data_IF_238326132260
#
_entry.id   IF_238326132260
#
_cell.length_a   1.000
_cell.length_b   1.000
_cell.length_c   1.000
_cell.angle_alpha   90.00
_cell.angle_beta   90.00
_cell.angle_gamma   90.00
#
_symmetry.space_group_name_H-M   'P 1'
#
loop_
_entity.id
_entity.type
_entity.pdbx_description
1 polymer ?
#
# COMPACT_ATOMS: atom_id res chain seq x y z
N UNK A 1 -8.73 -27.30 -5.76
CA UNK A 1 -7.24 -26.62 -5.81
C UNK A 1 -6.86 -26.22 -4.07
N UNK A 2 -5.93 -26.16 -3.41
CA UNK A 2 -5.74 -25.17 -2.40
C UNK A 2 -4.42 -23.98 -2.82
N UNK A 3 -5.22 -22.80 -2.66
CA UNK A 3 -4.71 -21.66 -3.03
C UNK A 3 -3.98 -21.38 -1.50
N UNK A 4 -2.49 -20.56 -1.28
CA UNK A 4 -2.34 -19.97 -0.12
C UNK A 4 -1.54 -18.49 -0.83
N UNK A 5 -1.73 -17.95 0.21
CA UNK A 5 -0.30 -16.27 0.10
C UNK A 5 -0.02 -15.95 1.17
N UNK A 6 0.80 -15.34 1.15
CA UNK A 6 1.73 -14.13 2.37
C UNK A 6 2.61 -13.20 2.01
N UNK A 7 2.43 -12.22 2.72
CA UNK A 7 3.30 -11.09 2.26
C UNK A 7 4.53 -11.58 3.03
N UNK A 8 5.68 -11.46 2.06
CA UNK A 8 7.13 -11.85 2.54
C UNK A 8 8.24 -10.43 2.38
N UNK A 9 7.81 -9.37 2.20
CA UNK A 9 8.45 -8.11 1.62
C UNK A 9 7.36 -6.63 1.87
N UNK A 10 7.84 -5.55 2.13
CA UNK A 10 6.64 -3.93 1.64
C UNK A 10 7.77 -3.20 2.11
N UNK A 11 7.43 -1.97 2.07
CA UNK A 11 8.07 0.07 2.08
C UNK A 11 6.59 0.09 3.13
N UNK A 12 5.46 0.03 3.37
CA UNK A 12 4.67 0.28 4.47
C UNK A 12 5.18 -0.42 5.74
N UNK A 13 5.45 0.43 6.73
CA UNK A 13 5.61 -0.14 8.36
C UNK A 13 4.44 -0.54 8.59
N UNK A 14 3.18 -0.16 8.01
CA UNK A 14 1.82 -1.22 8.61
C UNK A 14 1.61 -2.12 8.33
N UNK A 15 2.13 -2.86 7.18
CA UNK A 15 2.23 -4.39 6.87
C UNK A 15 3.35 -5.23 7.42
N UNK A 16 2.81 -6.22 8.16
CA UNK A 16 3.47 -7.29 8.59
C UNK A 16 4.06 -8.25 7.69
N UNK A 17 5.52 -8.35 8.26
CA UNK A 17 6.32 -9.16 7.02
C UNK A 17 7.16 -10.21 8.07
N UNK A 18 7.10 -11.17 7.95
CA UNK A 18 5.71 -11.98 7.30
C UNK A 18 4.20 -12.20 7.65
N UNK A 19 3.52 -11.33 6.65
CA UNK A 19 2.39 -11.82 7.09
C UNK A 19 1.92 -12.51 7.71
N UNK A 20 0.71 -12.85 8.02
CA UNK A 20 -0.25 -13.95 8.24
C UNK A 20 -0.38 -14.64 7.09
N UNK A 21 -0.66 -15.91 6.89
CA UNK A 21 -0.47 -16.91 5.90
C UNK A 21 -1.89 -17.06 5.22
N UNK A 22 -2.80 -17.22 4.45
CA UNK A 22 -4.23 -17.22 4.07
C UNK A 22 -4.56 -18.17 3.02
N UNK A 23 -5.35 -18.92 3.72
CA UNK A 23 -5.32 -20.12 2.58
C UNK A 23 -7.01 -20.20 2.13
N UNK A 24 -7.10 -20.66 0.80
CA UNK A 24 -8.41 -21.10 -0.02
C UNK A 24 -8.54 -22.03 -0.37
N UNK A 25 -9.68 -23.09 -0.36
CA UNK A 25 -9.43 -24.41 -1.15
C UNK A 25 -10.53 -23.49 -2.38
N UNK A 26 -10.53 -24.36 -3.15
CA UNK A 26 -11.54 -24.05 -4.73
C UNK A 26 -11.81 -25.38 -5.06
N UNK A 27 -12.76 -25.51 -5.62
CA UNK A 27 -13.27 -26.92 -6.44
C UNK A 27 -12.58 -26.96 -8.11
N UNK A 28 -12.77 -27.92 -8.02
CA UNK A 28 -11.82 -28.62 -9.64
C UNK A 28 -12.54 -27.74 -10.87
N UNK A 29 -13.55 -27.29 -10.89
CA UNK A 29 -14.11 -26.23 -12.32
C UNK A 29 -13.62 -24.77 -11.97
N UNK A 30 -12.79 -24.12 -10.80
CA UNK A 30 -12.23 -23.12 -10.54
C UNK A 30 -10.94 -23.30 -11.22
N UNK A 31 -9.97 -22.42 -11.79
CA UNK A 31 -9.05 -22.50 -12.86
C UNK A 31 -8.27 -21.37 -12.23
N UNK A 32 -8.97 -20.03 -11.47
CA UNK A 32 -8.81 -19.18 -11.23
C UNK A 32 -9.05 -18.64 -9.94
N UNK A 33 -8.36 -17.62 -9.50
CA UNK A 33 -8.24 -16.89 -8.10
C UNK A 33 -8.05 -15.34 -8.46
N UNK A 34 -9.02 -14.71 -7.66
CA UNK A 34 -8.96 -13.17 -7.49
C UNK A 34 -8.45 -12.73 -6.14
N UNK A 35 -7.38 -12.39 -6.04
CA UNK A 35 -6.60 -12.14 -4.43
C UNK A 35 -7.34 -10.43 -4.52
N UNK A 36 -7.91 -10.30 -3.36
CA UNK A 36 -8.60 -8.64 -3.06
C UNK A 36 -7.71 -8.25 -1.88
N UNK A 37 -7.60 -7.10 -1.50
CA UNK A 37 -7.45 -6.15 -0.52
C UNK A 37 -6.63 -6.73 -0.23
N UNK A 38 -5.08 -6.75 -0.97
CA UNK A 38 -3.65 -6.61 -0.86
C UNK A 38 -3.20 -5.81 -0.34
N UNK A 39 -1.92 -5.64 0.51
CA UNK A 39 -1.42 -4.14 0.73
C UNK A 39 -0.65 -3.58 -0.95
N UNK A 40 -0.69 -2.60 -0.98
CA UNK A 40 -0.28 -1.77 -2.24
C UNK A 40 1.27 -1.76 -1.83
N UNK A 41 1.95 -1.99 -2.93
CA UNK A 41 3.31 -2.04 -2.87
C UNK A 41 4.22 -3.40 -1.90
N UNK A 42 3.59 -4.25 -1.24
CA UNK A 42 3.99 -5.54 -0.69
C UNK A 42 4.35 -6.86 -1.85
N UNK A 43 5.69 -7.00 -1.81
CA UNK A 43 5.34 -8.89 -2.54
C UNK A 43 4.95 -9.87 -1.66
N UNK A 44 4.18 -10.78 -1.92
CA UNK A 44 3.38 -12.10 -1.51
C UNK A 44 3.86 -13.12 -2.16
N UNK A 45 4.34 -13.98 -1.58
CA UNK A 45 4.53 -15.85 -1.76
C UNK A 45 3.19 -16.10 -2.26
N UNK A 46 2.64 -16.32 -3.24
CA UNK A 46 1.95 -17.40 -3.38
C UNK A 46 1.94 -18.93 -4.09
N UNK A 47 0.92 -19.63 -3.39
CA UNK A 47 1.42 -21.51 -3.56
C UNK A 47 0.20 -21.93 -3.67
N UNK A 48 -0.20 -22.69 -4.47
CA UNK A 48 -1.44 -23.54 -5.59
C UNK A 48 -0.73 -25.09 -5.53
N UNK A 49 -1.64 -25.53 -4.82
CA UNK A 49 -1.46 -27.35 -5.23
C UNK A 49 -3.08 -27.91 -5.26
N UNK A 50 -2.38 -28.97 -6.38
CA UNK A 50 -4.08 -30.11 -6.32
C UNK A 50 -4.33 -30.38 -5.23
N UNK A 51 -5.74 -31.14 -5.26
CA UNK A 51 -6.01 -31.87 -4.25
C UNK A 51 -6.76 -32.89 -5.57
N UNK A 52 -6.52 -34.51 -4.79
CA UNK A 52 -7.05 -35.35 -5.36
C UNK A 52 -7.43 -36.28 -4.50
N UNK A 53 -8.63 -37.26 -4.74
CA UNK A 53 -8.98 -38.57 -3.65
C UNK A 53 -8.10 -38.88 -3.16
N UNK A 54 -6.29 -39.01 -3.82
CA UNK A 54 -5.29 -39.61 -3.23
C UNK A 54 -4.57 -38.64 -1.76
N UNK A 55 -5.07 -37.43 -2.11
CA UNK A 55 -4.44 -36.54 -0.92
C UNK A 55 -3.71 -35.44 -2.47
N UNK A 56 -2.96 -34.60 -1.63
CA UNK A 56 -2.68 -33.17 -2.35
C UNK A 56 -1.22 -33.90 -3.50
N UNK A 57 -1.31 -32.85 -4.32
CA UNK A 57 0.27 -33.07 -5.13
C UNK A 57 0.82 -32.06 -4.84
N UNK A 58 1.77 -31.79 -5.77
CA UNK A 58 2.81 -30.44 -5.43
C UNK A 58 2.36 -29.82 -5.75
N UNK A 59 3.29 -28.89 -4.92
CA UNK A 59 3.19 -27.24 -4.40
C UNK A 59 3.85 -26.27 -5.43
N UNK A 60 3.38 -25.21 -6.21
CA UNK A 60 3.76 -24.41 -7.31
C UNK A 60 3.86 -23.21 -6.25
N UNK A 61 4.68 -22.39 -6.82
CA UNK A 61 5.05 -20.86 -5.69
C UNK A 61 5.36 -20.23 -6.53
N UNK A 62 4.95 -18.89 -6.35
CA UNK A 62 5.14 -17.90 -7.22
C UNK A 62 5.05 -16.32 -6.03
N UNK A 63 6.13 -15.70 -6.72
CA UNK A 63 6.46 -14.18 -5.80
C UNK A 63 5.73 -13.06 -7.06
N UNK A 64 4.94 -11.90 -6.43
CA UNK A 64 4.72 -11.18 -7.20
C UNK A 64 4.15 -9.99 -6.06
N UNK A 65 4.79 -8.80 -7.03
CA UNK A 65 5.01 -7.53 -5.59
C UNK A 65 3.51 -6.92 -6.50
N UNK A 66 2.49 -6.52 -5.80
CA UNK A 66 1.27 -5.61 -6.40
C UNK A 66 2.03 -4.47 -6.44
N UNK A 67 0.98 -3.42 -7.23
CA UNK A 67 1.29 -2.26 -7.66
C UNK A 67 1.03 -1.24 -6.58
N UNK A 68 2.30 0.15 -6.49
CA UNK A 68 2.13 1.03 -5.60
C UNK A 68 0.80 1.98 -5.47
N UNK A 69 0.10 2.63 -4.69
CA UNK A 69 -1.17 3.75 -4.59
C UNK A 69 -0.15 4.55 -4.47
N UNK A 70 -1.58 6.00 -4.83
CA UNK A 70 -1.11 7.54 -4.69
C UNK A 70 -0.63 7.16 -3.19
N UNK A 71 0.37 8.25 -3.17
CA UNK A 71 0.69 8.90 -1.65
C UNK A 71 -0.53 9.98 -1.16
N UNK A 72 -0.69 9.32 0.31
CA UNK A 72 -2.06 10.34 0.78
C UNK A 72 -1.36 11.68 1.97
N UNK A 73 -1.40 12.50 2.02
CA UNK A 73 -1.03 13.24 2.86
C UNK A 73 -2.53 13.88 3.75
N UNK A 74 -2.82 14.37 4.83
CA UNK A 74 -4.30 14.74 5.75
C UNK A 74 -3.96 16.07 5.48
N UNK A 75 -4.44 16.91 4.62
CA UNK A 75 -4.72 17.97 4.48
C UNK A 75 -5.95 18.93 5.71
N UNK A 76 -6.82 18.20 6.46
CA UNK A 76 -7.37 18.27 7.32
C UNK A 76 -7.26 19.20 8.66
N UNK A 77 -6.04 18.67 8.80
CA UNK A 77 -5.14 18.92 9.86
C UNK A 77 -3.33 19.72 9.73
N UNK A 78 -3.31 20.20 8.48
CA UNK A 78 -2.82 21.40 7.91
C UNK A 78 -2.64 22.08 9.59
N UNK A 79 -1.27 22.21 10.02
CA UNK A 79 -0.41 23.44 11.36
C UNK A 79 -1.00 24.56 10.38
N UNK A 80 -1.66 25.72 11.26
CA UNK A 80 -1.88 26.82 11.30
C UNK A 80 0.49 27.62 11.15
N UNK A 81 0.61 28.18 10.31
CA UNK A 81 1.61 29.11 10.33
C UNK A 81 2.49 28.90 11.91
N UNK A 82 3.63 28.40 12.24
CA UNK A 82 4.36 28.38 13.61
C UNK A 82 4.84 29.82 13.71
N UNK A 83 5.27 30.74 12.30
CA UNK A 83 5.73 31.97 11.97
C UNK A 83 5.48 32.60 11.06
N UNK A 84 4.73 33.80 10.52
CA UNK A 84 4.51 34.15 9.43
C UNK A 84 5.65 35.95 9.49
N UNK A 85 5.57 36.47 8.98
CA UNK A 85 6.45 37.90 8.78
C UNK A 85 6.03 37.82 7.00
N UNK A 86 6.35 39.23 6.57
CA UNK A 86 6.49 40.16 5.40
C UNK A 86 7.07 39.33 4.03
N UNK A 87 8.24 38.21 4.58
CA UNK A 87 9.03 37.54 3.83
C UNK A 87 9.13 36.08 3.86
N UNK A 88 8.44 35.67 5.16
CA UNK A 88 8.92 34.30 5.80
C UNK A 88 7.85 33.90 6.04
N UNK A 89 7.58 32.99 5.87
CA UNK A 89 6.34 31.87 6.39
C UNK A 89 6.69 30.58 6.97
N UNK A 90 7.23 30.07 8.34
CA UNK A 90 7.91 28.81 9.09
C UNK A 90 6.60 27.57 9.12
N UNK A 91 6.28 26.68 8.36
CA UNK A 91 5.22 25.56 8.53
C UNK A 91 6.13 24.24 9.38
N UNK A 92 5.12 23.40 9.75
CA UNK A 92 5.47 22.03 10.17
C UNK A 92 4.94 21.09 9.19
N UNK A 93 6.14 20.46 8.48
CA UNK A 93 5.41 19.90 7.60
C UNK A 93 5.07 18.35 8.42
N UNK A 94 4.43 17.78 8.26
CA UNK A 94 4.38 15.97 8.69
C UNK A 94 4.56 15.31 7.44
N UNK A 95 4.93 14.06 8.36
CA UNK A 95 5.06 12.93 7.41
C UNK A 95 3.49 12.64 6.07
N UNK A 96 4.04 12.39 4.62
CA UNK A 96 3.12 11.91 3.89
C UNK A 96 2.87 9.92 4.19
N UNK A 97 1.82 9.68 4.02
CA UNK A 97 2.05 8.02 3.73
C UNK A 97 2.27 8.13 1.91
N UNK A 98 3.12 6.43 2.18
CA UNK A 98 3.66 6.88 0.70
C UNK A 98 2.72 5.37 0.02
N UNK A 99 2.02 4.81 0.81
CA UNK A 99 1.29 3.65 0.54
C UNK A 99 1.34 2.54 -0.27
N UNK A 100 2.95 1.83 -0.40
CA UNK A 100 3.46 0.91 -0.92
C UNK A 100 4.97 1.40 -1.49
N UNK A 101 5.27 2.67 -1.20
CA UNK A 101 6.43 3.18 -1.71
C UNK A 101 7.43 3.92 -0.46
N UNK A 102 8.41 4.37 -0.81
CA UNK A 102 9.07 5.56 0.09
C UNK A 102 8.66 6.69 -0.88
N UNK A 103 8.31 8.18 -0.08
CA UNK A 103 7.98 9.43 -0.44
C UNK A 103 9.60 10.04 -0.85
N UNK A 104 9.49 10.50 -1.69
CA UNK A 104 10.30 11.29 -2.48
C UNK A 104 10.24 12.56 -2.58
N UNK A 105 9.48 13.13 -2.84
CA UNK A 105 9.21 15.04 -2.52
C UNK A 105 8.24 15.58 -2.31
N UNK A 106 8.05 16.57 -1.66
CA UNK A 106 6.95 17.52 -1.01
C UNK A 106 7.07 19.12 -2.37
N UNK A 107 5.72 19.07 -2.35
CA UNK A 107 5.45 20.16 -2.57
C UNK A 107 4.72 21.55 -2.37
N UNK A 108 5.12 22.86 -1.84
CA UNK A 108 4.83 23.69 -0.99
C UNK A 108 4.54 24.82 -2.00
N UNK A 109 3.59 25.06 -1.87
CA UNK A 109 2.77 26.41 -2.75
C UNK A 109 2.19 27.07 -1.62
N UNK A 110 3.11 28.75 -1.96
CA UNK A 110 2.50 29.97 -1.68
C UNK A 110 1.56 31.11 -2.40
N UNK A 111 0.73 31.07 -1.95
CA UNK A 111 -0.49 32.10 -2.60
C UNK A 111 -0.50 33.50 -1.85
N UNK A 112 -0.23 34.69 -2.35
CA UNK A 112 -0.25 36.09 -1.50
C UNK A 112 -1.98 36.63 -1.55
N UNK A 113 -2.38 36.79 -0.42
CA UNK A 113 -4.10 37.66 -0.77
C UNK A 113 -3.74 38.84 -0.87
N UNK A 114 -4.17 38.81 -2.17
CA UNK A 114 -4.16 40.35 -2.31
C UNK A 114 -5.35 40.16 -2.62
N UNK A 115 -6.13 41.58 -1.95
CA UNK A 115 -7.62 42.12 -1.68
C UNK A 115 -8.08 42.70 -3.38
N UNK A 116 -8.67 41.72 -3.52
CA UNK A 116 -9.70 42.02 -4.98
C UNK A 116 -10.40 43.18 -5.27
N UNK A 117 -9.61 44.36 -6.00
CA UNK A 117 -10.64 45.49 -6.34
C UNK A 117 -12.07 45.00 -6.53
N UNK A 118 -12.52 45.99 -5.63
CA UNK A 118 -14.28 45.97 -6.10
C UNK A 118 -14.38 47.09 -7.55
#
# INVERSE_FOLDING_TARGET
>A
YEISYQSIESFDPAVNVPGPRRTVSKLRNETYHVFSNLHPGTTYLFSVRARTGKGFGQTALTEITTNISAPSFDYGDIPSPLEESDSTITVLLRPAQGRGAPISTYQVIVEEDRPKKI
#
